data_IF_202223976897
#
_entry.id   IF_202223976897
#
_cell.length_a   1.000
_cell.length_b   1.000
_cell.length_c   1.000
_cell.angle_alpha   90.00
_cell.angle_beta   90.00
_cell.angle_gamma   90.00
#
_symmetry.space_group_name_H-M   'P 1'
#
loop_
_entity.id
_entity.type
_entity.pdbx_description
1 polymer ?
#
# COMPACT_ATOMS: atom_id res chain seq x y z
N UNK A 1 -27.00 48.31 -1.39
CA UNK A 1 -26.40 47.56 -0.52
C UNK A 1 -26.81 46.07 -0.61
N UNK A 2 -28.04 45.74 -0.27
CA UNK A 2 -28.62 44.10 -0.85
C UNK A 2 -27.95 43.45 -1.76
N UNK A 3 -27.49 44.14 -2.62
CA UNK A 3 -26.62 43.33 -3.77
C UNK A 3 -25.17 43.46 -3.73
N UNK A 4 -24.71 44.57 -3.26
CA UNK A 4 -23.01 44.36 -2.63
C UNK A 4 -23.06 43.29 -1.74
N UNK A 5 -24.02 43.03 -0.68
CA UNK A 5 -23.78 41.91 0.71
C UNK A 5 -23.82 40.83 -0.61
N UNK A 6 -25.00 40.13 -1.18
CA UNK A 6 -24.82 39.28 -2.17
C UNK A 6 -23.53 38.78 -2.99
N UNK A 7 -23.10 39.81 -3.23
CA UNK A 7 -21.85 39.58 -3.97
C UNK A 7 -20.78 39.39 -3.12
N UNK A 8 -20.54 39.96 -1.95
CA UNK A 8 -19.31 39.49 -1.00
C UNK A 8 -19.88 38.05 -0.60
N UNK A 9 -21.11 37.95 -0.10
CA UNK A 9 -21.45 35.89 0.34
C UNK A 9 -21.20 34.98 -0.74
N UNK A 10 -21.34 35.30 -2.31
CA UNK A 10 -21.08 34.74 -3.27
C UNK A 10 -19.06 34.55 -3.17
N UNK A 11 -18.67 35.44 -3.01
CA UNK A 11 -16.93 35.60 -2.87
C UNK A 11 -16.38 34.46 -1.75
N UNK A 12 -17.40 34.51 -0.95
CA UNK A 12 -16.58 33.69 0.40
C UNK A 12 -16.88 32.49 0.15
N UNK A 13 -17.76 31.79 -0.46
CA UNK A 13 -17.99 30.35 -0.94
C UNK A 13 -16.96 29.64 -1.79
N UNK A 14 -16.31 30.67 -2.45
CA UNK A 14 -15.25 30.21 -3.29
C UNK A 14 -13.88 30.03 -3.06
N UNK A 15 -13.79 30.17 -1.25
CA UNK A 15 -12.51 29.83 -1.05
C UNK A 15 -12.43 28.97 -0.14
N UNK A 16 -12.94 27.82 -0.38
CA UNK A 16 -13.07 26.71 0.34
C UNK A 16 -13.09 25.46 -0.65
N UNK A 17 -12.41 25.41 -1.70
CA UNK A 17 -11.86 24.59 -2.58
C UNK A 17 -10.34 23.84 -2.14
N UNK A 18 -10.85 22.80 -1.54
CA UNK A 18 -9.93 21.45 -1.18
C UNK A 18 -9.15 20.88 -1.87
N UNK A 19 -7.86 21.37 -3.10
CA UNK A 19 -7.58 20.50 -3.91
C UNK A 19 -6.50 19.40 -3.24
N UNK A 20 -7.02 18.02 -3.28
CA UNK A 20 -6.46 16.85 -3.10
C UNK A 20 -5.35 16.91 -3.83
N UNK A 21 -4.23 16.20 -3.76
CA UNK A 21 -3.15 16.23 -4.35
C UNK A 21 -3.60 14.55 -5.42
N UNK A 22 -2.91 14.79 -6.29
CA UNK A 22 -3.07 13.38 -6.91
C UNK A 22 -2.65 12.46 -6.81
N UNK A 23 -1.67 12.78 -5.71
CA UNK A 23 -0.68 11.28 -4.61
C UNK A 23 -2.37 10.83 -3.91
N UNK A 24 -3.16 11.48 -2.98
CA UNK A 24 -4.00 11.43 -2.25
C UNK A 24 -5.03 10.55 -2.70
N UNK A 25 -5.82 11.24 -3.76
CA UNK A 25 -6.59 10.87 -4.82
C UNK A 25 -5.96 9.01 -5.34
N UNK A 26 -5.14 9.38 -6.06
CA UNK A 26 -4.74 7.53 -5.93
C UNK A 26 -4.21 6.50 -4.72
N UNK A 27 -3.71 7.31 -3.90
CA UNK A 27 -4.06 6.22 -2.41
C UNK A 27 -5.35 6.05 -2.09
N UNK A 28 -6.73 7.07 -2.07
CA UNK A 28 -8.11 6.95 -1.63
C UNK A 28 -8.46 5.52 -2.77
N UNK A 29 -8.03 5.58 -4.18
CA UNK A 29 -8.45 4.81 -4.87
C UNK A 29 -8.32 3.38 -4.56
N UNK A 30 -6.79 3.62 -4.62
CA UNK A 30 -6.13 1.70 -3.68
C UNK A 30 -6.87 1.57 -2.29
N UNK A 31 -7.37 2.27 -1.88
CA UNK A 31 -7.48 1.76 -0.24
C UNK A 31 -9.00 1.24 -0.56
N UNK A 32 -9.72 1.88 -1.37
CA UNK A 32 -11.20 1.52 -2.04
C UNK A 32 -11.23 0.24 -2.54
N UNK A 33 -10.64 -0.28 -3.40
CA UNK A 33 -10.31 -1.32 -4.60
C UNK A 33 -9.80 -2.32 -3.40
N UNK A 34 -9.18 -1.94 -2.34
CA UNK A 34 -8.60 -2.94 -1.34
C UNK A 34 -9.44 -3.47 -0.63
N UNK A 35 -10.40 -2.26 0.00
CA UNK A 35 -11.59 -2.52 0.68
C UNK A 35 -12.42 -3.75 0.22
N UNK A 36 -12.88 -3.66 -1.23
CA UNK A 36 -13.75 -3.80 -1.46
C UNK A 36 -12.98 -5.76 -2.28
N UNK A 37 -11.78 -6.01 -2.32
CA UNK A 37 -11.12 -7.23 -2.73
C UNK A 37 -10.92 -7.77 -1.22
N UNK A 38 -11.12 -7.13 0.02
CA UNK A 38 -10.86 -8.03 1.33
C UNK A 38 -12.24 -8.55 1.89
N UNK A 39 -13.15 -7.65 1.27
CA UNK A 39 -14.86 -7.67 1.63
C UNK A 39 -15.65 -8.59 0.60
N UNK A 40 -14.95 -9.32 -0.56
CA UNK A 40 -15.07 -10.31 -1.40
C UNK A 40 -15.93 -11.56 -1.12
N UNK A 41 -16.59 -11.81 -1.08
CA UNK A 41 -17.69 -13.01 -0.32
C UNK A 41 -17.71 -14.47 -1.11
N UNK A 42 -16.81 -14.59 -2.01
CA UNK A 42 -16.30 -15.99 -2.13
C UNK A 42 -14.89 -16.33 -1.97
N UNK A 43 -13.58 -15.43 -1.59
CA UNK A 43 -12.57 -15.66 -1.18
C UNK A 43 -11.74 -14.28 0.21
N UNK A 44 -12.72 -13.23 0.14
CA UNK A 44 -12.34 -11.86 0.68
C UNK A 44 -12.35 -12.69 2.32
N UNK A 45 -11.70 -12.02 3.18
CA UNK A 45 -11.29 -12.51 4.76
C UNK A 45 -12.22 -11.62 5.21
N UNK A 46 -12.70 -10.28 5.19
CA UNK A 46 -13.39 -9.86 5.67
C UNK A 46 -15.36 -9.73 5.37
N UNK A 47 -16.06 -9.91 6.32
CA UNK A 47 -17.67 -9.23 6.02
C UNK A 47 -17.45 -7.86 5.40
N UNK A 48 -18.48 -7.49 4.78
CA UNK A 48 -18.79 -6.51 4.27
C UNK A 48 -19.41 -4.97 5.20
N UNK A 49 -19.46 -5.50 6.26
CA UNK A 49 -19.73 -4.80 7.91
C UNK A 49 -18.52 -4.67 8.46
N UNK A 50 -17.22 -5.37 7.87
CA UNK A 50 -15.77 -5.43 8.77
C UNK A 50 -15.19 -4.28 8.17
N UNK A 51 -15.70 -4.20 6.71
CA UNK A 51 -14.70 -3.00 6.31
C UNK A 51 -14.20 -1.70 6.44
N UNK A 52 -15.42 -1.16 7.01
CA UNK A 52 -15.76 0.14 7.33
C UNK A 52 -14.72 0.62 9.03
N UNK A 53 -14.64 -0.94 9.40
CA UNK A 53 -13.48 -0.67 10.67
C UNK A 53 -11.88 -0.78 10.14
N UNK A 54 -11.71 -0.29 8.61
CA UNK A 54 -10.35 -0.58 8.26
C UNK A 54 -9.79 0.76 8.57
N UNK A 55 -8.64 0.71 9.79
CA UNK A 55 -8.18 1.62 9.45
C UNK A 55 -6.68 2.14 8.87
N UNK A 56 -7.03 3.29 8.44
CA UNK A 56 -5.36 3.83 7.51
C UNK A 56 -4.80 5.15 8.21
N UNK A 57 -3.35 5.14 8.25
CA UNK A 57 -2.61 5.83 8.60
C UNK A 57 -2.83 7.06 7.44
N UNK A 58 -2.64 8.65 7.93
CA UNK A 58 -3.01 9.42 7.02
C UNK A 58 -1.99 9.17 6.07
N UNK A 59 -2.58 9.93 4.53
CA UNK A 59 -1.26 9.69 3.26
C UNK A 59 -0.42 11.30 3.74
N UNK A 60 1.00 10.30 3.74
CA UNK A 60 2.03 11.02 3.79
C UNK A 60 2.94 10.88 2.77
N UNK A 61 3.29 11.63 1.91
CA UNK A 61 4.56 11.85 0.49
C UNK A 61 5.17 11.45 0.87
N UNK A 62 5.99 11.12 2.52
CA UNK A 62 7.31 11.39 2.90
C UNK A 62 7.99 9.97 3.21
N UNK A 63 7.12 9.36 3.17
CA UNK A 63 7.15 7.61 3.06
C UNK A 63 7.23 6.97 1.51
N UNK A 64 6.72 8.09 0.40
CA UNK A 64 7.09 7.62 -0.91
C UNK A 64 8.65 7.70 -1.25
N UNK A 65 9.30 6.68 -0.82
CA UNK A 65 10.62 6.87 -1.14
C UNK A 65 11.18 6.08 -2.56
N UNK A 66 11.89 6.22 -3.17
CA UNK A 66 12.90 5.67 -4.28
C UNK A 66 13.84 4.53 -3.83
N UNK A 67 13.83 3.56 -4.21
CA UNK A 67 14.52 2.06 -3.39
C UNK A 67 15.63 1.59 -4.85
N UNK A 68 16.60 1.63 -4.54
CA UNK A 68 17.23 0.25 -5.20
C UNK A 68 16.73 -1.31 -4.91
N UNK A 69 17.13 -1.36 -6.20
CA UNK A 69 16.20 -3.20 -6.00
C UNK A 69 17.41 -3.84 -6.43
N UNK A 70 18.16 -5.15 -5.64
CA UNK A 70 18.92 -5.86 -6.58
C UNK A 70 18.59 -7.39 -6.09
N UNK A 71 18.00 -7.88 -7.23
CA UNK A 71 17.76 -9.24 -7.33
C UNK A 71 19.17 -9.97 -7.12
N UNK A 72 18.51 -11.08 -6.42
CA UNK A 72 18.80 -12.33 -5.72
C UNK A 72 19.05 -13.10 -6.66
N UNK A 73 20.11 -14.19 -7.32
CA UNK A 73 20.06 -15.25 -7.84
C UNK A 73 20.65 -16.40 -7.04
N UNK A 74 20.35 -17.94 -7.17
CA UNK A 74 20.43 -18.77 -6.55
C UNK A 74 20.25 -18.75 -5.01
N UNK A 75 19.69 -18.22 -4.45
CA UNK A 75 19.59 -18.09 -3.24
C UNK A 75 18.48 -19.57 -2.49
N UNK A 76 18.96 -19.97 -1.27
CA UNK A 76 18.17 -21.28 -0.64
C UNK A 76 16.94 -21.01 -0.65
N UNK A 77 16.42 -22.53 -0.58
CA UNK A 77 14.97 -22.60 0.13
C UNK A 77 14.47 -23.00 1.17
N UNK A 78 13.81 -22.07 1.65
CA UNK A 78 13.75 -22.73 3.12
C UNK A 78 12.03 -22.21 3.86
N UNK A 79 11.50 -22.91 4.71
CA UNK A 79 10.62 -23.15 4.71
C UNK A 79 9.73 -22.00 6.04
N UNK A 80 8.17 -21.37 6.27
CA UNK A 80 8.25 -20.36 6.80
C UNK A 80 7.13 -20.94 7.63
N UNK A 81 6.50 -20.88 8.85
CA UNK A 81 5.27 -21.75 9.46
C UNK A 81 4.58 -20.77 9.16
N UNK A 82 3.28 -21.05 9.27
CA UNK A 82 2.17 -20.10 8.42
C UNK A 82 1.09 -20.74 10.06
N UNK A 83 0.46 -19.65 10.32
CA UNK A 83 -0.74 -19.52 11.51
C UNK A 83 -1.48 -20.41 11.10
N UNK A 84 -1.55 -21.55 10.22
CA UNK A 84 -2.80 -22.49 10.12
C UNK A 84 -1.80 -24.13 10.13
N UNK A 85 -0.57 -23.74 10.64
CA UNK A 85 0.50 -24.91 11.05
C UNK A 85 0.79 -25.66 9.66
N UNK A 86 0.35 -25.44 8.61
CA UNK A 86 1.33 -25.35 7.71
C UNK A 86 2.86 -24.71 7.36
N UNK A 87 3.41 -24.97 6.11
CA UNK A 87 4.76 -24.29 5.95
C UNK A 87 4.63 -24.35 4.21
N UNK A 88 5.17 -22.94 4.08
CA UNK A 88 5.13 -22.81 2.80
C UNK A 88 6.16 -22.46 2.60
N UNK A 89 7.35 -22.84 0.92
CA UNK A 89 8.47 -22.58 1.24
C UNK A 89 8.49 -21.07 0.41
N UNK A 90 10.04 -20.72 1.13
CA UNK A 90 9.96 -19.30 0.27
C UNK A 90 11.75 -19.29 -0.05
N UNK A 91 12.16 -18.62 -0.53
CA UNK A 91 13.61 -18.00 -1.60
C UNK A 91 13.57 -16.61 -1.15
N UNK A 92 14.36 -15.66 -0.78
CA UNK A 92 15.15 -14.61 -1.14
C UNK A 92 14.90 -14.24 -2.15
N UNK A 93 14.27 -13.45 -2.95
CA UNK A 93 14.49 -12.85 -4.13
C UNK A 93 15.42 -11.82 -4.35
N UNK A 94 14.90 -10.43 -3.43
CA UNK A 94 15.83 -9.17 -3.98
C UNK A 94 16.30 -8.77 -2.35
N UNK A 95 16.94 -7.83 -2.58
CA UNK A 95 17.12 -6.56 -1.25
C UNK A 95 16.92 -5.51 -1.81
N UNK A 96 16.01 -4.92 -1.16
CA UNK A 96 15.46 -3.02 -1.64
C UNK A 96 16.38 -2.21 -0.27
N UNK A 97 17.10 -1.40 -0.87
CA UNK A 97 17.85 -0.44 0.12
C UNK A 97 16.99 1.40 -0.13
N UNK A 98 16.78 1.78 0.66
CA UNK A 98 16.12 3.19 0.58
C UNK A 98 16.64 3.97 1.44
N UNK A 99 16.28 5.38 1.43
CA UNK A 99 16.57 6.34 2.51
C UNK A 99 15.37 6.85 3.01
N UNK A 100 14.81 6.98 4.19
CA UNK A 100 13.67 7.42 4.83
C UNK A 100 13.68 8.14 6.26
N UNK A 101 13.88 9.41 6.18
CA UNK A 101 14.47 10.63 7.30
C UNK A 101 15.39 10.60 7.16
N UNK A 102 16.52 10.49 6.22
CA UNK A 102 17.77 10.65 6.13
C UNK A 102 18.63 9.67 6.85
N UNK A 103 18.04 8.34 6.67
CA UNK A 103 18.61 7.20 7.37
C UNK A 103 17.95 5.90 6.22
N UNK A 104 19.50 5.30 6.43
CA UNK A 104 18.67 4.37 5.28
C UNK A 104 18.90 2.90 5.67
N UNK A 105 17.86 2.40 5.27
CA UNK A 105 16.73 1.06 5.31
C UNK A 105 16.86 0.01 4.33
N UNK A 106 17.02 -1.03 4.61
CA UNK A 106 17.43 -2.18 4.13
C UNK A 106 16.38 -3.60 3.92
N UNK A 107 15.32 -3.68 3.00
CA UNK A 107 14.63 -4.94 3.17
C UNK A 107 14.54 -5.99 2.49
N UNK A 108 14.81 -7.44 2.88
CA UNK A 108 14.86 -8.90 2.28
C UNK A 108 13.50 -8.68 1.52
N UNK A 109 13.03 -8.88 0.45
CA UNK A 109 12.03 -9.29 -0.14
C UNK A 109 11.54 -10.98 -0.27
N UNK A 110 10.73 -11.39 -0.07
CA UNK A 110 10.50 -13.20 -0.41
C UNK A 110 9.81 -13.64 -1.06
N UNK A 111 9.71 -14.38 -1.86
CA UNK A 111 8.98 -15.04 -2.62
C UNK A 111 8.53 -16.06 -2.29
N UNK A 112 7.42 -16.81 -2.88
CA UNK A 112 6.80 -18.09 -2.76
C UNK A 112 7.30 -18.98 -3.70
N UNK A 113 7.46 -20.62 -3.34
CA UNK A 113 7.29 -21.45 -4.56
C UNK A 113 6.61 -21.86 -5.76
N UNK A 114 5.86 -21.28 -5.69
CA UNK A 114 4.70 -21.16 -6.82
C UNK A 114 4.79 -20.24 -7.69
N UNK A 115 5.67 -19.02 -7.35
CA UNK A 115 6.10 -17.94 -8.03
C UNK A 115 7.49 -17.93 -8.65
N UNK A 116 8.44 -18.97 -8.34
CA UNK A 116 10.03 -18.88 -8.24
C UNK A 116 9.76 -18.80 -9.85
N UNK A 117 9.16 -19.06 -10.87
CA UNK A 117 8.88 -18.69 -12.34
C UNK A 117 8.47 -17.48 -13.21
N UNK A 118 7.80 -16.83 -11.68
CA UNK A 118 7.36 -16.00 -12.76
C UNK A 118 7.62 -14.38 -12.50
N UNK A 119 8.58 -14.23 -13.45
CA UNK A 119 9.43 -12.98 -13.05
C UNK A 119 8.65 -11.46 -12.90
N UNK A 120 7.30 -11.45 -12.99
CA UNK A 120 6.84 -10.41 -13.63
C UNK A 120 6.00 -10.16 -12.50
N UNK A 121 5.28 -10.55 -10.87
CA UNK A 121 4.25 -10.69 -10.45
C UNK A 121 4.38 -9.47 -9.34
N UNK A 122 3.15 -8.48 -9.77
CA UNK A 122 2.99 -7.44 -8.86
C UNK A 122 2.85 -7.48 -7.47
N UNK A 123 3.06 -8.92 -6.76
CA UNK A 123 2.57 -9.24 -5.44
C UNK A 123 3.89 -9.14 -5.09
N UNK A 124 4.80 -8.17 -4.44
CA UNK A 124 5.88 -8.20 -3.86
C UNK A 124 5.48 -8.48 -1.91
N UNK A 125 5.54 -9.51 -1.15
CA UNK A 125 5.56 -9.87 0.03
C UNK A 125 7.24 -8.99 0.57
N UNK A 126 6.75 -7.71 1.22
CA UNK A 126 7.72 -7.05 2.48
C UNK A 126 7.70 -7.86 3.91
N UNK A 127 8.60 -8.49 4.41
CA UNK A 127 8.97 -9.04 5.51
C UNK A 127 9.61 -8.34 6.50
N UNK A 128 9.09 -7.49 7.07
CA UNK A 128 10.01 -7.10 8.44
C UNK A 128 9.96 -7.99 9.55
N UNK A 129 11.04 -8.42 9.83
CA UNK A 129 10.66 -9.11 10.97
C UNK A 129 11.59 -8.26 12.31
#
# INVERSE_FOLDING_TARGET
>A
MKKTLIASFLLALCLNTHAQSKYEQHITALREEKAAELAKEQYGPLKSDQVAFLDYFPVDASYKVNAKVEVLFDEPVFRMPTYDGTSNEYKRYAIITFTLHGKEHTLNVYQVSHYFKILHTKNIYFYHF
#
